data_IF_410585003760
#
_entry.id   IF_410585003760
#
_cell.length_a   1.000
_cell.length_b   1.000
_cell.length_c   1.000
_cell.angle_alpha   90.00
_cell.angle_beta   90.00
_cell.angle_gamma   90.00
#
_symmetry.space_group_name_H-M   'P 1'
#
loop_
_entity.id
_entity.type
_entity.pdbx_description
1 polymer ?
#
# COMPACT_ATOMS: atom_id res chain seq x y z
N UNK A 1 32.81 -36.59 7.07
CA UNK A 1 31.57 -35.84 7.92
C UNK A 1 32.01 -34.08 7.57
N UNK A 2 32.81 -33.65 7.09
CA UNK A 2 32.53 -32.31 7.07
C UNK A 2 31.86 -31.85 6.12
N UNK A 3 31.49 -32.61 4.91
CA UNK A 3 30.28 -32.08 4.16
C UNK A 3 29.03 -32.05 5.09
N UNK A 4 28.64 -33.22 5.63
CA UNK A 4 28.01 -32.94 6.50
C UNK A 4 27.79 -32.20 7.52
N UNK A 5 28.34 -31.47 7.94
CA UNK A 5 28.36 -30.41 8.94
C UNK A 5 28.05 -29.34 8.54
N UNK A 6 28.49 -28.95 7.24
CA UNK A 6 28.72 -27.47 6.07
C UNK A 6 26.94 -27.35 5.58
N UNK A 7 26.74 -28.91 5.32
CA UNK A 7 25.11 -28.74 4.67
C UNK A 7 24.32 -28.71 5.59
N UNK A 8 24.29 -28.99 6.94
CA UNK A 8 23.25 -29.22 8.07
C UNK A 8 23.37 -27.53 9.03
N UNK A 9 24.62 -26.84 8.28
CA UNK A 9 24.71 -25.44 9.44
C UNK A 9 23.53 -24.97 8.08
N UNK A 10 24.38 -25.06 6.85
CA UNK A 10 23.55 -24.12 5.82
C UNK A 10 22.42 -24.19 5.78
N UNK A 11 21.72 -25.47 5.94
CA UNK A 11 20.12 -25.89 6.12
C UNK A 11 19.34 -25.01 7.83
N UNK A 12 19.97 -25.15 8.92
CA UNK A 12 19.68 -24.44 10.16
C UNK A 12 19.69 -22.80 9.63
N UNK A 13 21.03 -22.13 8.96
CA UNK A 13 20.91 -20.59 8.85
C UNK A 13 19.56 -20.08 7.77
N UNK A 14 19.38 -21.07 6.66
CA UNK A 14 19.02 -20.95 5.65
C UNK A 14 17.03 -20.73 6.40
N UNK A 15 17.29 -21.53 7.31
CA UNK A 15 15.79 -21.74 8.02
C UNK A 15 15.48 -20.60 9.38
N UNK A 16 16.21 -20.11 10.04
CA UNK A 16 16.90 -19.50 10.95
C UNK A 16 16.57 -17.60 9.50
N UNK A 17 17.14 -17.29 8.76
CA UNK A 17 16.83 -16.26 7.86
C UNK A 17 15.18 -16.37 7.42
N UNK A 18 14.90 -17.36 6.83
CA UNK A 18 13.59 -17.73 6.04
C UNK A 18 12.75 -17.32 7.33
N UNK A 19 12.84 -17.72 8.89
CA UNK A 19 11.96 -17.18 9.44
C UNK A 19 11.68 -15.92 10.09
N UNK A 20 12.93 -15.66 10.09
CA UNK A 20 13.52 -14.07 10.36
C UNK A 20 12.31 -13.17 8.90
N UNK A 21 12.83 -13.54 7.78
CA UNK A 21 11.79 -12.89 7.18
C UNK A 21 10.71 -12.63 6.91
N UNK A 22 10.11 -13.78 7.02
CA UNK A 22 8.51 -13.86 7.26
C UNK A 22 8.21 -13.28 8.93
N UNK A 23 8.75 -13.22 9.60
CA UNK A 23 8.12 -13.24 11.63
C UNK A 23 8.47 -11.50 11.65
N UNK A 24 9.93 -11.17 11.19
CA UNK A 24 10.46 -10.14 11.39
C UNK A 24 10.31 -8.84 10.41
N UNK A 25 9.75 -9.09 9.10
CA UNK A 25 10.13 -8.12 7.93
C UNK A 25 8.84 -8.28 7.11
N UNK A 26 8.30 -9.32 6.33
CA UNK A 26 7.47 -9.48 5.43
C UNK A 26 6.11 -9.48 6.25
N UNK A 27 5.41 -10.25 6.45
CA UNK A 27 4.05 -10.45 6.87
C UNK A 27 3.85 -9.55 8.43
N UNK A 28 2.41 -8.76 8.14
CA UNK A 28 1.81 -8.48 9.21
C UNK A 28 1.21 -8.64 10.37
N UNK A 29 1.34 -8.39 11.06
CA UNK A 29 0.01 -8.87 12.27
C UNK A 29 -1.33 -8.87 11.82
N UNK A 30 -1.67 -9.63 12.21
CA UNK A 30 -3.69 -9.73 11.79
C UNK A 30 -4.00 -9.11 13.31
N UNK A 31 -3.37 -8.85 13.95
CA UNK A 31 -3.71 -8.00 15.33
C UNK A 31 -3.87 -6.30 15.59
N UNK A 32 -3.03 -6.04 14.59
CA UNK A 32 -2.83 -4.60 14.24
C UNK A 32 -2.50 -4.60 12.65
N UNK A 33 -2.56 -5.21 11.77
CA UNK A 33 -2.38 -4.93 10.88
C UNK A 33 -0.56 -3.99 10.08
N UNK A 34 0.04 -4.24 11.20
CA UNK A 34 1.64 -3.50 11.03
C UNK A 34 2.70 -4.24 11.06
N UNK A 35 3.12 -4.46 9.99
CA UNK A 35 4.83 -5.00 9.84
C UNK A 35 5.23 -4.19 11.15
N UNK A 36 6.44 -5.18 11.63
CA UNK A 36 7.67 -5.36 12.52
C UNK A 36 8.06 -3.28 12.15
N UNK A 37 8.62 -2.96 11.19
CA UNK A 37 8.85 -1.60 10.77
C UNK A 37 7.99 -0.93 11.13
N UNK A 38 6.71 -0.97 10.69
CA UNK A 38 6.11 0.45 10.94
C UNK A 38 4.86 0.22 12.53
N UNK A 39 5.17 -0.83 12.97
CA UNK A 39 4.70 -0.68 14.85
C UNK A 39 5.88 -0.27 15.32
N UNK A 40 7.36 -0.29 15.14
CA UNK A 40 8.19 0.55 15.62
C UNK A 40 8.36 1.98 15.59
N UNK A 41 7.85 1.96 14.37
CA UNK A 41 7.26 3.40 14.22
C UNK A 41 6.70 4.28 14.98
N UNK A 42 5.49 3.51 14.75
CA UNK A 42 4.57 4.33 15.20
C UNK A 42 4.56 4.03 16.68
N UNK A 43 5.23 3.32 17.45
CA UNK A 43 6.06 3.56 19.05
C UNK A 43 6.60 4.57 18.96
N UNK A 44 7.43 5.02 17.98
CA UNK A 44 8.45 5.68 17.96
C UNK A 44 8.09 6.89 18.29
N UNK A 45 6.62 7.26 17.23
CA UNK A 45 6.35 8.42 17.17
C UNK A 45 5.11 8.78 18.63
N UNK A 46 4.79 7.83 19.01
CA UNK A 46 4.09 7.85 20.53
C UNK A 46 5.16 8.20 21.73
N UNK A 47 6.35 7.71 21.33
CA UNK A 47 7.34 8.46 22.48
C UNK A 47 7.82 9.55 22.52
N UNK A 48 7.67 10.28 20.93
CA UNK A 48 7.71 12.01 20.65
C UNK A 48 6.56 12.82 20.87
N UNK A 49 5.38 11.95 21.04
CA UNK A 49 4.32 12.48 20.64
C UNK A 49 4.20 13.64 21.92
N UNK A 50 4.24 15.21 21.83
CA UNK A 50 3.94 16.26 22.09
C UNK A 50 2.77 17.15 21.66
N UNK A 51 2.41 16.44 20.38
CA UNK A 51 0.98 17.12 20.25
C UNK A 51 1.59 17.74 18.47
N UNK A 52 2.96 18.47 18.50
CA UNK A 52 3.45 19.30 17.19
C UNK A 52 4.09 18.15 16.30
N UNK A 53 4.36 18.99 15.01
CA UNK A 53 4.83 18.28 14.01
C UNK A 53 6.19 18.10 14.31
N UNK A 54 6.94 16.73 14.22
CA UNK A 54 8.44 16.03 14.19
C UNK A 54 8.85 16.13 12.96
N UNK A 55 9.92 16.05 12.86
CA UNK A 55 11.27 16.06 11.41
C UNK A 55 11.02 14.68 11.63
N UNK A 56 10.97 14.18 10.13
CA UNK A 56 10.73 12.50 10.00
C UNK A 56 11.85 12.19 10.11
N UNK A 57 13.32 12.96 10.43
CA UNK A 57 15.13 12.22 10.68
C UNK A 57 14.80 12.07 11.46
N UNK A 58 13.91 13.01 12.68
CA UNK A 58 14.41 12.69 13.88
C UNK A 58 13.41 11.35 14.16
N UNK A 59 11.99 11.15 13.57
CA UNK A 59 11.24 10.05 14.36
C UNK A 59 12.00 8.62 13.60
N UNK A 60 12.81 8.80 12.40
CA UNK A 60 13.30 7.81 12.22
C UNK A 60 14.50 7.13 12.61
N UNK A 61 15.56 8.30 13.15
CA UNK A 61 16.75 8.18 14.15
C UNK A 61 16.19 8.03 15.63
N UNK A 62 14.83 8.44 15.92
CA UNK A 62 14.32 7.20 17.10
C UNK A 62 14.14 5.80 17.33
N UNK A 63 13.32 5.71 16.14
CA UNK A 63 12.76 4.34 15.61
C UNK A 63 14.18 3.65 15.43
N UNK A 64 15.14 3.84 15.31
CA UNK A 64 16.74 3.13 15.38
C UNK A 64 17.03 2.38 16.49
N UNK A 65 16.56 2.53 17.44
CA UNK A 65 16.28 2.01 18.73
C UNK A 65 15.59 0.77 18.65
N UNK A 66 14.91 0.81 18.26
CA UNK A 66 13.69 -0.70 17.87
C UNK A 66 13.85 -1.42 16.90
N UNK A 67 14.80 -0.87 15.82
CA UNK A 67 14.86 -1.38 14.47
C UNK A 67 16.48 -1.40 14.18
N UNK A 68 16.87 -2.73 14.09
CA UNK A 68 18.29 -2.75 13.58
C UNK A 68 18.73 -2.89 12.24
N UNK A 69 17.93 -2.27 11.57
CA UNK A 69 18.36 -1.88 9.84
C UNK A 69 18.56 -0.18 9.64
N UNK A 70 18.95 -0.03 8.33
CA UNK A 70 19.24 1.66 7.94
C UNK A 70 18.03 2.01 7.85
N UNK A 71 18.54 3.35 7.94
CA UNK A 71 17.24 4.39 8.15
C UNK A 71 16.61 4.92 7.00
N UNK A 72 17.05 4.56 5.52
CA UNK A 72 16.29 4.43 4.23
C UNK A 72 15.01 3.35 4.40
N UNK A 73 15.09 2.12 5.19
CA UNK A 73 13.80 1.06 5.49
C UNK A 73 12.81 1.75 6.14
N UNK A 74 13.48 2.41 6.81
CA UNK A 74 12.62 3.17 7.88
C UNK A 74 11.56 4.40 7.43
N UNK A 75 12.40 5.12 6.75
CA UNK A 75 11.83 6.77 6.49
C UNK A 75 10.79 5.96 4.97
N UNK A 76 10.88 4.91 4.26
CA UNK A 76 10.67 4.68 2.88
C UNK A 76 9.07 4.05 3.55
N UNK A 77 9.36 3.19 4.94
CA UNK A 77 7.81 2.38 5.71
C UNK A 77 7.19 3.31 6.32
N UNK A 78 7.97 5.09 6.46
CA UNK A 78 7.55 6.00 7.01
C UNK A 78 6.92 6.72 6.12
N UNK A 79 6.87 7.23 4.82
CA UNK A 79 6.22 7.93 3.69
C UNK A 79 5.24 6.73 2.92
N UNK A 80 5.25 5.28 3.28
CA UNK A 80 4.12 4.28 3.01
C UNK A 80 2.92 4.75 3.74
N UNK A 81 3.24 5.11 5.18
CA UNK A 81 2.07 4.83 6.35
C UNK A 81 1.39 6.76 5.97
N UNK A 82 2.22 7.66 5.78
CA UNK A 82 1.60 8.78 5.72
C UNK A 82 1.20 9.28 4.25
N UNK A 83 1.50 8.45 3.49
CA UNK A 83 0.56 8.34 1.96
C UNK A 83 -0.69 7.69 2.25
N UNK A 84 -1.60 6.61 3.37
CA UNK A 84 -2.85 6.66 3.53
C UNK A 84 -3.39 7.16 3.82
N UNK A 85 -2.83 8.79 4.48
CA UNK A 85 -3.63 9.79 5.09
C UNK A 85 -4.55 9.04 5.97
N UNK A 86 -4.52 8.05 7.09
CA UNK A 86 -4.99 7.57 7.95
C UNK A 86 -4.62 8.31 9.29
N UNK A 87 -3.40 7.45 9.79
CA UNK A 87 -2.55 7.05 11.00
C UNK A 87 -1.56 8.43 11.52
N UNK A 88 -1.10 9.32 10.31
CA UNK A 88 -0.14 10.16 10.26
C UNK A 88 -0.62 11.53 10.03
N UNK A 89 -0.96 12.44 10.14
CA UNK A 89 -0.86 13.88 9.95
C UNK A 89 0.27 14.47 9.25
N UNK A 90 0.58 14.76 7.53
CA UNK A 90 1.92 15.03 7.14
C UNK A 90 2.17 16.23 6.97
N UNK A 91 3.06 16.59 6.91
CA UNK A 91 3.97 17.94 6.19
C UNK A 91 4.85 18.02 5.36
N UNK A 92 4.96 19.19 4.29
CA UNK A 92 5.33 19.07 3.09
C UNK A 92 5.44 17.93 2.00
N UNK A 93 6.34 17.80 1.10
CA UNK A 93 5.76 16.93 -0.27
C UNK A 93 6.48 15.37 0.20
N UNK A 94 5.71 14.33 0.70
CA UNK A 94 5.34 13.50 1.07
C UNK A 94 5.00 12.24 -0.44
N UNK A 95 5.48 12.69 -1.79
CA UNK A 95 5.19 12.65 -2.89
C UNK A 95 4.06 12.88 -3.60
N UNK A 96 3.85 11.37 -4.31
CA UNK A 96 2.11 11.21 -4.86
C UNK A 96 2.26 9.83 -5.41
N UNK A 97 1.05 9.36 -4.88
CA UNK A 97 0.76 8.03 -5.04
C UNK A 97 -0.08 8.18 -6.53
N UNK A 98 -0.39 9.33 -7.26
CA UNK A 98 -1.29 9.10 -8.46
C UNK A 98 0.22 9.05 -9.28
N UNK A 99 0.82 10.18 -9.67
CA UNK A 99 1.39 10.21 -10.27
C UNK A 99 3.06 9.24 -10.12
N UNK A 100 3.31 8.74 -8.95
CA UNK A 100 4.36 8.16 -8.83
C UNK A 100 5.17 8.37 -8.09
N UNK A 101 5.17 10.46 -8.07
CA UNK A 101 6.37 11.06 -7.70
C UNK A 101 6.91 10.64 -5.89
N UNK A 102 8.30 10.59 -5.88
CA UNK A 102 8.89 10.48 -4.76
C UNK A 102 8.60 11.91 -3.75
N UNK A 103 8.76 11.33 -2.33
CA UNK A 103 8.90 12.04 -1.13
C UNK A 103 10.00 12.99 -1.17
N UNK A 104 10.36 14.21 -0.53
CA UNK A 104 11.35 14.99 -0.40
C UNK A 104 12.38 14.09 0.81
N UNK A 105 13.54 14.60 1.14
CA UNK A 105 14.46 13.80 1.91
C UNK A 105 13.62 13.56 3.28
N UNK A 106 14.01 12.99 4.17
CA UNK A 106 13.56 13.03 5.60
C UNK A 106 13.56 14.10 6.48
N UNK A 107 14.71 14.96 6.23
CA UNK A 107 15.02 16.01 6.70
C UNK A 107 14.19 17.51 6.30
N UNK A 108 13.58 17.19 5.16
CA UNK A 108 12.84 18.09 4.89
C UNK A 108 10.64 18.24 5.07
N UNK A 109 10.32 17.11 5.39
CA UNK A 109 9.33 16.27 5.89
C UNK A 109 8.91 16.48 7.08
N UNK A 110 7.73 17.07 7.45
CA UNK A 110 7.33 16.60 9.13
C UNK A 110 6.17 15.48 9.03
N UNK A 111 6.15 14.97 10.48
CA UNK A 111 4.79 14.33 10.56
C UNK A 111 4.37 14.60 12.01
N UNK A 112 3.40 14.06 12.41
CA UNK A 112 2.89 13.66 13.85
C UNK A 112 2.08 12.52 13.86
N UNK A 113 1.59 11.57 15.01
CA UNK A 113 0.13 10.91 14.87
C UNK A 113 -1.18 11.54 14.66
N UNK A 114 -2.11 11.14 13.69
CA UNK A 114 -3.35 11.89 13.55
C UNK A 114 -4.14 11.41 15.40
N UNK A 115 -5.12 12.36 15.34
CA UNK A 115 -5.57 12.15 16.10
C UNK A 115 -6.89 10.95 16.57
N UNK A 116 -7.04 9.95 14.93
CA UNK A 116 -7.47 8.79 14.77
C UNK A 116 -6.58 7.31 15.59
N UNK A 117 -4.82 7.52 15.30
CA UNK A 117 -3.70 6.81 15.44
C UNK A 117 -3.89 6.89 17.02
N UNK A 118 -4.36 8.61 17.74
CA UNK A 118 -4.13 8.20 19.15
C UNK A 118 -4.92 7.78 20.25
N UNK A 119 -6.08 7.60 19.34
CA UNK A 119 -7.48 6.95 20.06
C UNK A 119 -7.61 5.46 19.69
N UNK A 120 -7.47 5.18 18.50
CA UNK A 120 -7.31 3.67 18.22
C UNK A 120 -6.46 2.82 18.31
N UNK A 121 -5.30 3.05 18.63
CA UNK A 121 -3.79 2.07 18.27
C UNK A 121 -3.40 1.65 19.54
N UNK A 122 -3.19 3.20 20.27
CA UNK A 122 -2.61 2.79 21.86
C UNK A 122 -3.40 2.55 23.02
N UNK A 123 -3.00 1.19 23.68
CA UNK A 123 -3.46 1.36 25.13
C UNK A 123 -2.71 0.53 26.05
N UNK A 124 -1.69 1.56 26.88
CA UNK A 124 -1.08 0.94 27.14
C UNK A 124 -1.09 -0.38 28.30
N UNK A 125 -2.90 -0.43 28.79
CA UNK A 125 -2.82 -1.35 29.99
C UNK A 125 -2.93 -2.22 29.62
N UNK A 126 -3.06 -3.07 27.73
CA UNK A 126 -3.98 -3.92 27.63
C UNK A 126 -1.87 -4.72 26.30
N UNK A 127 -1.41 -4.15 26.34
CA UNK A 127 -0.22 -3.50 25.04
C UNK A 127 0.93 -4.75 26.00
N UNK A 128 0.79 -5.81 25.20
CA UNK A 128 2.11 -7.02 25.71
C UNK A 128 3.83 -6.16 25.60
N UNK A 129 4.39 -5.97 26.27
CA UNK A 129 6.12 -5.92 25.89
C UNK A 129 6.80 -6.61 25.66
N UNK A 130 7.98 -6.82 25.32
CA UNK A 130 8.88 -7.88 24.83
C UNK A 130 10.34 -6.38 24.87
N UNK A 131 11.76 -7.25 25.56
CA UNK A 131 13.42 -6.13 24.99
C UNK A 131 13.29 -5.81 23.55
N UNK A 132 13.50 -4.93 23.08
CA UNK A 132 14.16 -4.15 21.85
C UNK A 132 15.52 -5.31 21.45
N UNK A 133 15.62 -5.37 20.16
CA UNK A 133 16.73 -6.42 19.74
C UNK A 133 17.91 -5.95 20.70
N UNK A 134 18.46 -4.47 20.99
CA UNK A 134 19.86 -4.60 21.87
C UNK A 134 19.30 -4.65 23.81
N UNK A 135 17.77 -4.98 24.51
CA UNK A 135 17.47 -5.14 25.52
C UNK A 135 17.95 -3.69 26.16
N UNK A 136 17.98 -3.15 25.72
CA UNK A 136 18.26 -1.62 26.26
C UNK A 136 16.73 -1.00 27.02
N UNK A 137 15.41 -0.88 25.60
CA UNK A 137 14.68 -0.54 25.67
C UNK A 137 13.40 -1.90 25.53
N UNK A 138 11.82 -1.55 25.89
CA UNK A 138 10.73 -2.31 25.36
C UNK A 138 9.85 -1.72 24.26
N UNK A 139 9.47 -2.56 23.36
CA UNK A 139 8.83 -2.45 22.31
C UNK A 139 7.52 -3.12 22.47
N UNK A 140 6.56 -2.92 21.66
CA UNK A 140 5.38 -3.82 22.13
C UNK A 140 5.30 -4.65 20.91
N UNK A 141 4.90 -6.33 21.34
CA UNK A 141 4.74 -7.35 20.47
C UNK A 141 3.74 -6.84 19.16
N UNK A 142 2.43 -6.62 19.90
CA UNK A 142 1.57 -6.37 19.17
C UNK A 142 0.89 -4.90 19.87
N UNK A 143 0.42 -4.16 19.18
CA UNK A 143 -0.42 -2.50 19.05
C UNK A 143 -1.88 -3.11 19.50
N UNK A 144 -2.72 -2.78 20.82
CA UNK A 144 -3.87 -3.06 20.61
C UNK A 144 -5.12 -2.50 20.06
N UNK A 145 -4.97 -2.27 18.41
CA UNK A 145 -5.84 -1.64 17.74
C UNK A 145 -6.60 -1.90 18.27
N UNK A 146 -8.11 -1.46 17.96
CA UNK A 146 -9.44 -0.96 18.57
C UNK A 146 -10.48 -0.75 16.96
N UNK A 147 -9.95 -1.42 15.39
CA UNK A 147 -10.25 -1.23 14.46
C UNK A 147 -9.85 -2.35 13.49
N UNK A 148 -9.78 -2.81 12.87
CA UNK A 148 -9.78 -3.78 11.88
C UNK A 148 -8.75 -3.27 10.23
N UNK A 149 -7.63 -2.73 11.20
CA UNK A 149 -6.61 -1.59 10.23
C UNK A 149 -5.79 -2.50 9.45
N UNK A 150 -5.72 -3.74 9.62
CA UNK A 150 -5.05 -4.99 8.40
C UNK A 150 -6.05 -4.53 7.00
N UNK A 151 -7.25 -4.50 7.16
CA UNK A 151 -8.13 -4.17 5.98
C UNK A 151 -8.29 -2.95 5.52
N UNK A 152 -8.09 -1.74 6.06
CA UNK A 152 -8.29 -0.84 6.25
C UNK A 152 -7.33 -0.22 4.99
N UNK A 153 -5.47 -0.77 5.34
CA UNK A 153 -4.76 -0.57 5.18
C UNK A 153 -4.57 -1.04 3.64
N UNK A 154 -5.01 -2.42 4.09
CA UNK A 154 -3.80 -3.18 3.34
C UNK A 154 -2.86 -4.17 3.24
N UNK A 155 -2.27 -5.10 2.94
CA UNK A 155 -0.74 -5.14 3.43
C UNK A 155 -0.16 -6.12 2.26
N UNK A 156 0.93 -5.72 1.27
CA UNK A 156 2.07 -7.03 0.68
C UNK A 156 3.25 -6.93 1.56
N UNK A 157 3.73 -8.17 1.24
CA UNK A 157 5.04 -8.58 1.61
C UNK A 157 5.39 -9.85 0.85
N UNK A 158 6.53 -10.05 0.62
CA UNK A 158 7.14 -11.10 -0.31
C UNK A 158 8.50 -11.87 1.00
N UNK A 159 8.27 -12.89 1.01
CA UNK A 159 8.95 -13.43 2.07
C UNK A 159 9.80 -14.59 1.40
N UNK A 160 10.41 -15.87 2.07
CA UNK A 160 11.34 -17.11 1.50
C UNK A 160 9.75 -18.12 1.49
N UNK A 161 9.89 -18.28 0.63
CA UNK A 161 8.64 -19.61 0.53
C UNK A 161 7.09 -19.03 0.84
N UNK A 162 6.92 -18.09 1.31
CA UNK A 162 5.56 -17.43 1.34
C UNK A 162 5.46 -15.97 0.80
N UNK A 163 4.33 -15.07 0.34
CA UNK A 163 4.22 -13.90 0.28
C UNK A 163 2.86 -13.74 1.05
N UNK A 164 2.67 -12.92 1.37
CA UNK A 164 1.14 -11.82 1.90
C UNK A 164 0.32 -10.95 0.90
N UNK A 165 -1.10 -10.78 0.21
CA UNK A 165 -1.36 -10.08 -0.08
C UNK A 165 -3.06 -9.65 0.21
N UNK A 166 -2.99 -8.48 0.99
CA UNK A 166 -3.91 -8.28 1.61
C UNK A 166 -4.37 -6.95 0.88
N UNK A 167 -5.79 -6.96 0.40
CA UNK A 167 -6.26 -5.93 0.09
C UNK A 167 -6.95 -4.71 0.59
N UNK A 168 -6.85 -3.42 0.85
CA UNK A 168 -7.32 -2.57 1.41
C UNK A 168 -9.19 -2.40 1.17
N UNK A 169 -9.74 -1.67 1.82
CA UNK A 169 -11.06 -1.72 1.92
C UNK A 169 -11.92 -0.31 2.17
N UNK A 170 -12.48 0.06 2.00
CA UNK A 170 -13.11 0.83 2.52
C UNK A 170 -13.50 1.72 3.88
N UNK A 171 -13.18 2.98 4.78
CA UNK A 171 -13.48 2.79 5.94
C UNK A 171 -14.53 2.63 6.82
N UNK A 172 -15.27 3.64 5.72
CA UNK A 172 -16.89 3.48 6.41
C UNK A 172 -17.61 2.10 6.05
N UNK A 173 -17.22 1.34 4.97
CA UNK A 173 -17.57 -0.01 5.14
C UNK A 173 -17.45 -0.83 6.19
N UNK A 174 -16.34 -1.00 6.61
CA UNK A 174 -15.27 -1.82 7.44
C UNK A 174 -16.46 -1.46 8.82
N UNK A 175 -16.50 -0.06 8.80
CA UNK A 175 -17.11 0.16 10.34
C UNK A 175 -18.95 -0.11 10.22
N UNK A 176 -19.23 -0.26 9.08
CA UNK A 176 -20.29 -0.88 8.98
C UNK A 176 -20.56 -2.63 9.15
N UNK A 177 -19.43 -2.99 8.91
CA UNK A 177 -19.22 -4.38 8.59
C UNK A 177 -18.88 -5.00 9.67
N UNK A 178 -18.29 -4.29 10.67
CA UNK A 178 -17.64 -3.99 12.37
C UNK A 178 -19.42 -4.45 13.18
N UNK A 179 -20.07 -3.44 13.03
CA UNK A 179 -21.05 -3.61 13.68
C UNK A 179 -22.24 -4.47 12.77
N UNK A 180 -22.29 -4.52 11.77
CA UNK A 180 -23.35 -6.03 11.09
C UNK A 180 -22.33 -7.71 12.20
N UNK A 181 -21.22 -7.46 12.15
CA UNK A 181 -20.86 -8.47 13.03
C UNK A 181 -20.82 -8.92 14.13
N UNK A 182 -20.60 -7.40 14.60
CA UNK A 182 -21.12 -7.39 16.34
C UNK A 182 -22.59 -8.41 16.20
N UNK A 183 -23.52 -7.46 15.90
CA UNK A 183 -24.86 -7.76 15.73
C UNK A 183 -25.10 -9.08 15.04
N UNK A 184 -24.31 -10.43 14.82
CA UNK A 184 -24.54 -11.55 14.26
C UNK A 184 -25.12 -11.46 13.15
N UNK A 185 -25.24 -10.12 11.83
CA UNK A 185 -26.04 -9.97 10.75
C UNK A 185 -24.57 -10.43 9.38
N UNK A 186 -25.18 -11.08 8.09
CA UNK A 186 -24.69 -11.30 7.64
C UNK A 186 -24.09 -9.72 6.83
N UNK A 187 -22.71 -9.81 6.47
CA UNK A 187 -22.34 -8.73 5.41
C UNK A 187 -21.53 -9.32 4.07
N UNK A 188 -21.74 -8.54 3.50
CA UNK A 188 -20.34 -8.76 2.09
C UNK A 188 -19.56 -7.07 2.30
N UNK A 189 -18.44 -7.72 1.96
CA UNK A 189 -17.23 -6.34 2.55
C UNK A 189 -16.52 -6.41 0.86
N UNK A 190 -16.00 -5.84 -0.26
CA UNK A 190 -15.25 -5.79 -1.16
C UNK A 190 -14.07 -4.70 -1.18
N UNK A 191 -12.92 -5.08 -1.39
CA UNK A 191 -11.64 -4.10 -1.72
C UNK A 191 -11.71 -2.79 -2.27
N UNK A 192 -11.93 -2.09 -1.61
CA UNK A 192 -11.81 -0.66 -2.80
C UNK A 192 -9.98 0.22 -2.88
N UNK A 193 -9.88 0.80 -3.64
CA UNK A 193 -8.49 0.88 -3.53
C UNK A 193 -8.73 2.74 -3.90
N UNK A 194 -7.89 3.39 -3.31
CA UNK A 194 -7.45 4.74 -3.22
C UNK A 194 -7.72 5.38 -4.63
N UNK A 195 -6.41 4.78 -5.96
CA UNK A 195 -6.60 5.07 -7.02
C UNK A 195 -8.13 5.44 -8.10
N UNK A 196 -9.16 4.49 -7.28
CA UNK A 196 -9.86 4.40 -7.67
C UNK A 196 -10.44 3.12 -8.63
N UNK A 197 -11.11 3.34 -9.90
CA UNK A 197 -11.27 2.56 -10.59
C UNK A 197 -12.45 1.57 -10.98
N UNK A 198 -12.92 0.99 -11.49
CA UNK A 198 -14.02 -0.30 -12.38
C UNK A 198 -13.13 -1.42 -11.75
N UNK A 199 -13.78 -2.32 -11.05
CA UNK A 199 -13.61 -3.49 -10.33
C UNK A 199 -14.19 -4.66 -10.75
N UNK A 200 -14.01 -5.34 -11.12
CA UNK A 200 -14.95 -7.01 -11.50
C UNK A 200 -14.65 -7.84 -10.43
N UNK A 201 -15.56 -8.36 -9.51
CA UNK A 201 -15.31 -8.78 -8.26
C UNK A 201 -15.90 -10.42 -8.56
N UNK A 202 -16.75 -10.87 -10.11
CA UNK A 202 -17.05 -12.14 -9.42
C UNK A 202 -16.27 -13.43 -9.74
N UNK A 203 -14.87 -13.20 -9.49
CA UNK A 203 -13.86 -14.79 -8.99
C UNK A 203 -12.94 -13.95 -8.13
N UNK A 204 -13.54 -12.87 -7.03
CA UNK A 204 -12.79 -13.06 -6.29
C UNK A 204 -12.50 -13.43 -5.10
N UNK A 205 -14.07 -15.10 -4.41
CA UNK A 205 -13.34 -15.85 -4.17
C UNK A 205 -12.98 -15.46 -2.37
N UNK A 206 -13.62 -14.14 -2.22
CA UNK A 206 -13.45 -13.66 -0.74
C UNK A 206 -11.64 -13.21 -0.03
N UNK A 207 -10.57 -13.31 -1.42
CA UNK A 207 -9.81 -13.50 -1.00
C UNK A 207 -8.73 -14.52 -0.89
N UNK A 208 -9.43 -15.68 -1.01
CA UNK A 208 -9.02 -17.14 -0.84
C UNK A 208 -8.20 -17.36 -2.21
N UNK A 209 -7.28 -18.23 -2.18
CA UNK A 209 -6.24 -18.86 -3.65
C UNK A 209 -7.01 -19.04 -4.34
N UNK A 210 -6.41 -18.56 -5.30
CA UNK A 210 -7.09 -18.85 -6.97
C UNK A 210 -8.03 -17.74 -6.93
N UNK A 211 -8.14 -16.69 -6.15
CA UNK A 211 -9.29 -15.70 -6.74
C UNK A 211 -8.83 -14.51 -7.55
N UNK A 212 -9.37 -13.80 -8.42
CA UNK A 212 -8.98 -13.08 -8.96
C UNK A 212 -9.72 -11.85 -9.43
N UNK A 213 -9.43 -10.88 -8.83
CA UNK A 213 -10.33 -9.31 -9.56
C UNK A 213 -9.69 -8.89 -10.66
N UNK A 214 -10.08 -8.03 -12.05
CA UNK A 214 -9.87 -7.48 -12.42
C UNK A 214 -10.23 -5.49 -12.28
N UNK A 215 -9.42 -5.02 -12.68
CA UNK A 215 -9.56 -3.15 -12.35
C UNK A 215 -9.13 -2.95 -13.50
N UNK A 216 -10.10 -1.87 -13.90
CA UNK A 216 -10.33 -0.89 -14.87
C UNK A 216 -9.78 0.52 -15.02
N UNK A 217 -9.02 1.19 -15.49
CA UNK A 217 -9.10 2.66 -15.66
C UNK A 217 -10.87 3.04 -16.00
N UNK A 218 -11.24 4.28 -15.17
CA UNK A 218 -12.59 4.98 -15.29
C UNK A 218 -12.10 5.67 -16.66
N UNK A 219 -12.71 5.87 -18.24
CA UNK A 219 -12.45 6.10 -19.26
C UNK A 219 -13.77 6.42 -19.81
N UNK A 220 -13.63 8.00 -19.67
CA UNK A 220 -14.83 8.67 -20.08
C UNK A 220 -14.61 8.86 -21.95
N UNK A 221 -15.52 9.17 -22.75
CA UNK A 221 -15.34 9.93 -24.06
C UNK A 221 -15.65 10.98 -23.87
N UNK A 222 -14.97 12.21 -24.23
CA UNK A 222 -15.12 13.53 -23.76
C UNK A 222 -15.99 14.14 -25.27
N UNK A 223 -15.22 13.92 -26.59
CA UNK A 223 -15.48 14.08 -27.58
C UNK A 223 -15.33 13.03 -28.62
N UNK A 224 -15.65 13.14 -30.13
CA UNK A 224 -15.08 12.22 -31.07
C UNK A 224 -14.02 12.23 -31.42
N UNK A 225 -12.90 12.51 -30.94
CA UNK A 225 -11.25 12.60 -30.54
C UNK A 225 -10.69 12.42 -29.67
N UNK A 226 -10.96 12.61 -28.57
CA UNK A 226 -10.45 12.80 -27.19
C UNK A 226 -11.41 11.83 -25.92
N UNK A 227 -10.32 11.05 -25.43
CA UNK A 227 -10.54 10.49 -24.47
C UNK A 227 -10.09 10.93 -22.97
N UNK A 228 -10.55 10.54 -21.46
CA UNK A 228 -10.60 11.39 -20.61
C UNK A 228 -10.09 9.69 -19.26
N UNK A 229 -9.09 9.73 -18.79
CA UNK A 229 -9.00 8.42 -18.20
C UNK A 229 -9.20 9.70 -16.35
N UNK A 230 -9.78 9.28 -15.40
CA UNK A 230 -10.37 9.82 -14.60
C UNK A 230 -10.25 9.11 -13.60
N UNK A 231 -9.28 7.89 -13.25
CA UNK A 231 -9.53 6.95 -12.49
C UNK A 231 -8.30 5.98 -12.74
N UNK A 232 -7.52 5.76 -11.74
CA UNK A 232 -6.48 4.64 -12.38
C UNK A 232 -6.51 3.02 -11.58
N UNK A 233 -6.48 1.93 -12.31
CA UNK A 233 -6.47 0.89 -12.12
C UNK A 233 -5.50 0.61 -10.32
N UNK A 234 -5.67 -0.57 -9.71
CA UNK A 234 -4.69 -0.52 -8.69
C UNK A 234 -3.67 -0.67 -8.71
N UNK A 235 -2.35 -0.60 -7.75
CA UNK A 235 -0.59 -0.49 -8.41
C UNK A 235 0.02 -0.18 -9.84
N UNK A 236 -1.04 0.94 -10.24
CA UNK A 236 -1.09 2.01 -11.50
C UNK A 236 -0.51 3.30 -11.39
N UNK A 237 0.59 3.94 -11.31
CA UNK A 237 0.84 5.51 -11.57
C UNK A 237 0.60 6.15 -13.17
N UNK A 238 0.13 7.19 -13.16
CA UNK A 238 -0.14 8.06 -14.42
C UNK A 238 0.84 7.76 -15.44
N UNK A 239 2.33 8.05 -14.64
CA UNK A 239 3.51 8.10 -15.10
C UNK A 239 3.72 6.32 -16.14
N UNK A 240 3.51 5.24 -15.14
CA UNK A 240 3.31 3.94 -15.80
C UNK A 240 2.18 3.97 -16.85
N UNK A 241 1.42 4.23 -16.41
CA UNK A 241 -0.04 4.14 -17.13
C UNK A 241 0.24 4.74 -19.23
N UNK A 242 0.45 5.78 -18.57
CA UNK A 242 1.14 6.69 -19.75
C UNK A 242 2.37 5.93 -20.70
N UNK A 243 3.23 6.07 -20.24
CA UNK A 243 3.94 4.63 -20.75
C UNK A 243 3.68 3.40 -21.29
N UNK A 244 2.75 2.19 -21.20
CA UNK A 244 2.31 1.44 -21.40
C UNK A 244 0.92 1.80 -22.47
N UNK A 245 0.53 2.66 -22.67
CA UNK A 245 -0.14 3.51 -23.58
C UNK A 245 0.93 3.71 -24.90
N UNK A 246 1.80 4.33 -24.52
CA UNK A 246 2.69 4.64 -25.59
C UNK A 246 3.39 3.54 -26.10
N UNK A 247 3.96 3.05 -25.33
CA UNK A 247 4.54 1.25 -26.01
C UNK A 247 3.83 0.20 -26.65
N UNK A 248 2.26 0.35 -26.39
CA UNK A 248 1.17 0.12 -27.35
C UNK A 248 1.15 0.46 -28.61
N UNK A 249 1.13 2.02 -28.68
CA UNK A 249 0.78 2.86 -29.77
C UNK A 249 2.43 2.19 -30.48
N UNK A 250 3.45 2.29 -29.95
CA UNK A 250 4.61 2.02 -31.43
C UNK A 250 5.02 0.59 -31.41
N UNK A 251 4.06 -0.46 -31.04
CA UNK A 251 3.53 -1.62 -31.66
C UNK A 251 2.53 -1.83 -32.22
N UNK A 252 1.51 -0.33 -32.30
CA UNK A 252 0.62 -0.11 -33.53
C UNK A 252 -0.44 -1.24 -33.08
N UNK A 253 -0.54 -1.63 -32.06
CA UNK A 253 -1.33 -2.15 -31.31
C UNK A 253 -2.92 -1.37 -30.86
N UNK A 254 -2.24 0.22 -30.84
CA UNK A 254 -3.53 1.26 -30.60
C UNK A 254 -3.38 2.50 -31.76
N UNK A 255 -4.17 3.53 -31.89
CA UNK A 255 -3.65 4.81 -32.60
C UNK A 255 -3.81 6.08 -31.79
N UNK A 256 -3.01 6.83 -31.20
CA UNK A 256 -3.11 7.97 -30.80
C UNK A 256 -2.50 8.68 -30.99
N UNK A 257 -2.87 9.84 -30.76
CA UNK A 257 -2.08 11.30 -31.77
C UNK A 257 -1.50 11.63 -30.77
N UNK A 258 -2.05 12.22 -29.44
CA UNK A 258 -1.07 12.66 -28.37
C UNK A 258 -2.14 12.26 -26.95
N UNK A 259 -0.95 12.04 -25.67
CA UNK A 259 -1.26 11.92 -24.57
C UNK A 259 -1.13 13.30 -23.76
N UNK A 260 -1.95 14.10 -23.45
CA UNK A 260 -1.96 15.09 -22.08
C UNK A 260 -2.14 14.67 -20.50
N UNK A 261 -0.77 15.30 -19.44
CA UNK A 261 -0.75 14.99 -18.13
C UNK A 261 -1.36 16.29 -17.48
N UNK A 262 -2.65 16.02 -17.14
CA UNK A 262 -3.05 17.21 -16.66
C UNK A 262 -3.47 16.78 -14.88
N UNK A 263 -3.04 15.69 -14.39
CA UNK A 263 -3.15 14.83 -12.97
C UNK A 263 -2.55 16.31 -12.03
N UNK A 264 -3.25 16.46 -10.82
CA UNK A 264 -3.13 16.88 -9.67
C UNK A 264 -3.44 16.31 -8.39
N UNK A 265 -4.15 16.98 -7.80
CA UNK A 265 -5.30 16.28 -6.88
C UNK A 265 -6.07 14.94 -7.14
N UNK A 266 -6.38 15.22 -8.40
CA UNK A 266 -7.15 14.04 -9.25
C UNK A 266 -6.47 13.80 -10.57
N UNK A 267 -6.82 12.89 -10.79
CA UNK A 267 -6.40 11.84 -12.29
C UNK A 267 -6.84 12.60 -13.28
N UNK A 268 -6.19 13.11 -14.30
CA UNK A 268 -6.56 13.89 -15.11
C UNK A 268 -6.05 13.34 -16.67
N UNK A 269 -5.86 12.22 -17.46
CA UNK A 269 -5.39 12.33 -18.25
C UNK A 269 -6.09 12.20 -19.91
N UNK A 270 -5.53 12.85 -20.70
CA UNK A 270 -6.22 13.02 -21.91
C UNK A 270 -5.50 12.30 -23.33
N UNK A 271 -6.35 11.99 -23.90
CA UNK A 271 -5.64 10.84 -24.89
C UNK A 271 -6.75 11.27 -25.99
N UNK A 272 -5.52 11.94 -27.20
CA UNK A 272 -6.29 12.61 -28.25
C UNK A 272 -5.98 11.47 -29.22
N UNK A 273 -6.94 11.24 -30.45
CA UNK A 273 -7.33 10.22 -31.01
C UNK A 273 -7.22 10.67 -32.79
N UNK A 274 -5.93 10.43 -33.36
CA UNK A 274 -6.06 10.55 -34.97
C UNK A 274 -7.73 10.18 -35.18
N UNK A 275 -8.10 11.22 -36.82
CA UNK A 275 -9.15 11.13 -37.40
C UNK A 275 -9.74 9.64 -37.74
N UNK A 276 -10.75 9.91 -37.85
CA UNK A 276 -11.64 8.42 -38.12
C UNK A 276 -11.08 7.17 -37.67
N UNK A 277 -10.40 7.33 -36.39
CA UNK A 277 -10.65 6.22 -35.17
C UNK A 277 -11.63 6.35 -34.03
N UNK A 278 -12.42 5.03 -33.71
CA UNK A 278 -13.75 4.76 -33.00
C UNK A 278 -13.33 4.86 -31.57
N UNK A 279 -13.41 5.87 -30.70
CA UNK A 279 -13.22 6.34 -29.35
C UNK A 279 -13.68 4.43 -28.45
N UNK A 280 -14.70 3.88 -29.04
CA UNK A 280 -15.09 2.71 -28.51
C UNK A 280 -14.52 1.66 -28.46
N UNK A 281 -13.86 1.39 -29.80
CA UNK A 281 -12.71 0.52 -30.32
C UNK A 281 -11.79 0.93 -29.54
N UNK A 282 -11.02 2.25 -29.40
CA UNK A 282 -10.31 2.28 -28.90
C UNK A 282 -9.94 2.05 -27.00
N UNK A 283 -11.34 2.25 -26.40
CA UNK A 283 -11.14 1.74 -25.00
C UNK A 283 -11.13 0.72 -24.62
N UNK A 284 -11.97 -0.42 -25.51
CA UNK A 284 -11.40 -1.81 -25.63
C UNK A 284 -10.21 -2.29 -25.95
N UNK A 285 -9.44 -1.47 -26.62
CA UNK A 285 -7.90 -1.78 -27.08
C UNK A 285 -6.87 -1.53 -26.06
N UNK A 286 -7.81 -0.17 -25.42
CA UNK A 286 -6.60 0.28 -23.74
C UNK A 286 -6.91 -0.58 -22.97
N UNK A 287 -7.58 -1.10 -23.04
CA UNK A 287 -8.34 -2.18 -21.16
C UNK A 287 -7.42 -3.58 -22.31
N UNK A 288 -7.16 -4.49 -23.47
CA UNK A 288 -6.56 -4.95 -24.32
C UNK A 288 -5.04 -4.99 -23.92
N UNK A 289 -4.71 -4.01 -24.55
CA UNK A 289 -3.27 -3.77 -24.60
C UNK A 289 -2.25 -2.90 -23.75
N UNK A 290 -2.95 -2.35 -22.47
CA UNK A 290 -2.45 -1.73 -21.69
C UNK A 290 -2.69 -1.57 -20.06
N UNK A 291 -1.99 -1.31 -19.56
CA UNK A 291 -2.34 -0.93 -17.73
C UNK A 291 -3.73 -0.32 -17.32
N UNK A 292 -4.24 -0.26 -18.45
CA UNK A 292 -5.69 0.24 -18.33
C UNK A 292 -6.46 -0.90 -17.69
N UNK A 293 -6.13 -1.83 -18.07
CA UNK A 293 -6.92 -3.27 -17.18
C UNK A 293 -5.84 -4.13 -16.21
N UNK A 294 -5.97 -3.82 -15.05
CA UNK A 294 -4.51 -4.99 -14.60
C UNK A 294 -5.44 -6.28 -13.87
N UNK A 295 -4.93 -7.22 -13.48
CA UNK A 295 -5.20 -8.51 -12.94
C UNK A 295 -4.74 -8.32 -11.31
N UNK A 296 -5.39 -8.62 -10.70
CA UNK A 296 -5.11 -9.19 -9.49
C UNK A 296 -5.37 -10.68 -8.64
N UNK A 297 -4.56 -11.29 -7.47
CA UNK A 297 -5.10 -12.80 -7.54
C UNK A 297 -3.95 -12.39 -6.21
N UNK A 298 -4.96 -11.69 -5.39
CA UNK A 298 -5.40 -11.80 -3.68
C UNK A 298 -4.55 -12.91 -3.30
#
# INVERSE_FOLDING_TARGET
QRQMCIRDRYKDWFLDYASYVILERAVPSVEDGFKPVQRRIMQSMKDLDDGRYNKVANIVGHTMQYHPHGDASIADAMVQIGQKDLLIDTQGNWGNILTGDRAAASRYIEARLSKFALDVIFNPKVTNWQSSYDGRRKEPINLPVKFPLLLAQGAEGIAVGLSTKILSHNFNELIDASIKYLKNKRFTLYPDFITGGIADFTNYNDGKRGGKIRVRAKIKIIDKSTLLISELPYSTTTTSLIDSIIKANDKGKIKIKKIDDNTSSKVEILVHLPSGISPDKTIDALYAFTNCEVSISP
#
